data_IF_530741622203
#
_entry.id   IF_530741622203
#
_cell.length_a   1.000
_cell.length_b   1.000
_cell.length_c   1.000
_cell.angle_alpha   90.00
_cell.angle_beta   90.00
_cell.angle_gamma   90.00
#
_symmetry.space_group_name_H-M   'P 1'
#
loop_
_entity.id
_entity.type
_entity.pdbx_description
1 polymer ?
#
# COMPACT_ATOMS: atom_id res chain seq x y z
N UNK A 1 8.30 -13.54 1.29
CA UNK A 1 8.92 -13.24 0.98
C UNK A 1 8.59 -11.32 1.62
N UNK A 2 9.33 -11.26 2.46
CA UNK A 2 8.55 -9.90 3.43
C UNK A 2 9.25 -8.58 2.41
N UNK A 3 8.62 -7.30 2.31
CA UNK A 3 9.10 -6.33 1.56
C UNK A 3 8.76 -5.26 2.68
N UNK A 4 9.71 -3.98 2.59
CA UNK A 4 9.96 -2.78 3.38
C UNK A 4 9.96 -1.75 2.58
N UNK A 5 9.22 -0.54 2.51
CA UNK A 5 9.47 0.34 1.78
C UNK A 5 9.37 1.77 2.95
N UNK A 6 9.88 2.62 3.06
CA UNK A 6 10.07 3.98 3.44
C UNK A 6 9.13 4.92 3.05
N UNK A 7 8.37 5.67 3.23
CA UNK A 7 7.58 6.85 2.84
C UNK A 7 7.48 7.54 3.61
N UNK A 8 6.46 8.84 3.22
CA UNK A 8 5.77 9.84 3.91
C UNK A 8 4.37 9.49 4.15
N UNK A 9 3.92 10.11 5.14
CA UNK A 9 2.12 10.30 4.99
C UNK A 9 1.86 11.87 5.23
N UNK A 10 0.91 12.75 4.71
CA UNK A 10 0.64 14.20 4.87
C UNK A 10 0.07 14.27 6.13
N UNK A 11 -0.01 14.75 6.88
CA UNK A 11 -1.01 15.69 8.25
C UNK A 11 -0.94 17.46 8.06
N UNK A 12 -1.65 17.66 6.82
CA UNK A 12 -1.37 19.03 6.90
C UNK A 12 -0.25 19.53 5.79
N UNK A 13 0.21 20.35 6.50
CA UNK A 13 1.87 20.32 5.96
C UNK A 13 2.72 19.41 6.80
N UNK A 14 3.01 18.70 7.60
CA UNK A 14 3.44 18.60 8.09
C UNK A 14 4.12 16.55 7.27
N UNK A 15 5.33 16.21 6.94
CA UNK A 15 5.49 15.32 6.24
C UNK A 15 6.05 14.22 7.67
N UNK A 16 5.10 13.14 7.55
CA UNK A 16 5.07 12.21 8.98
C UNK A 16 5.79 10.78 7.94
N UNK A 17 7.10 10.41 8.97
CA UNK A 17 7.68 9.43 8.66
C UNK A 17 6.89 7.95 8.77
N UNK A 18 6.80 7.33 7.48
CA UNK A 18 6.23 6.10 7.60
C UNK A 18 7.26 4.66 6.77
N UNK A 19 6.71 3.58 7.50
CA UNK A 19 7.53 2.44 7.12
C UNK A 19 6.37 1.51 6.94
N UNK A 20 6.10 1.28 5.17
CA UNK A 20 5.43 0.34 4.92
C UNK A 20 5.83 -1.30 4.81
N UNK A 21 5.34 -2.27 5.34
CA UNK A 21 5.95 -3.46 5.87
C UNK A 21 4.96 -4.25 4.52
N UNK A 22 5.27 -5.36 3.81
CA UNK A 22 4.22 -6.30 2.78
C UNK A 22 4.51 -7.33 3.03
N UNK A 23 4.28 -8.59 2.92
CA UNK A 23 3.81 -10.01 3.28
C UNK A 23 3.39 -10.55 1.80
N UNK A 24 4.30 -11.04 1.10
CA UNK A 24 3.91 -11.72 0.22
C UNK A 24 4.30 -13.58 -0.36
N UNK A 25 3.05 -13.72 0.08
CA UNK A 25 2.84 -15.49 0.31
C UNK A 25 1.81 -16.38 -0.82
N UNK A 26 2.38 -17.64 -0.93
CA UNK A 26 1.59 -18.22 -1.82
C UNK A 26 0.00 -18.58 -1.80
N UNK A 27 -1.00 -18.53 -2.30
CA UNK A 27 -2.31 -18.63 -2.02
C UNK A 27 -2.73 -17.93 -3.40
N UNK A 28 -4.36 -17.69 -2.75
CA UNK A 28 -5.28 -16.86 -4.00
C UNK A 28 -4.73 -15.47 -4.17
N UNK A 29 -4.85 -14.63 -5.86
CA UNK A 29 -4.15 -13.47 -5.79
C UNK A 29 -4.78 -12.26 -4.97
N UNK A 30 -4.76 -11.80 -4.13
CA UNK A 30 -4.97 -10.60 -3.51
C UNK A 30 -4.73 -9.71 -2.63
N UNK A 31 -4.85 -8.52 -2.51
CA UNK A 31 -4.03 -7.36 -1.83
C UNK A 31 -5.21 -6.81 -0.81
N UNK A 32 -4.76 -6.93 0.48
CA UNK A 32 -5.50 -6.19 1.47
C UNK A 32 -4.23 -5.74 2.34
N UNK A 33 -5.15 -4.67 3.09
CA UNK A 33 -4.27 -3.05 3.41
C UNK A 33 -5.20 -3.21 4.98
N UNK A 34 -4.16 -3.17 5.97
CA UNK A 34 -4.90 -2.87 7.02
C UNK A 34 -3.90 -1.91 8.17
N UNK A 35 -4.04 -1.79 9.36
CA UNK A 35 -3.80 -0.74 9.90
C UNK A 35 -4.53 0.54 10.09
N UNK A 36 -5.79 0.77 9.94
CA UNK A 36 -7.03 1.50 9.37
C UNK A 36 -6.80 3.01 8.53
N UNK A 37 -6.29 2.31 7.33
CA UNK A 37 -5.73 3.18 6.11
C UNK A 37 -6.76 4.17 5.46
N UNK A 38 -6.68 5.41 5.66
CA UNK A 38 -7.56 6.39 5.13
C UNK A 38 -7.88 5.69 3.44
N UNK A 39 -9.26 6.33 3.04
CA UNK A 39 -9.65 5.79 1.87
C UNK A 39 -8.71 6.19 0.75
N UNK A 40 -7.89 6.75 0.71
CA UNK A 40 -7.58 7.42 -0.94
C UNK A 40 -5.99 5.77 -0.80
N UNK A 41 -5.61 5.49 0.42
CA UNK A 41 -4.92 4.35 0.46
C UNK A 41 -5.57 3.48 0.48
N UNK A 42 -6.86 2.73 0.72
CA UNK A 42 -7.50 1.68 0.34
C UNK A 42 -8.32 1.85 -1.28
N UNK A 43 -8.23 2.89 -1.71
CA UNK A 43 -8.63 3.16 -3.76
C UNK A 43 -7.31 2.61 -4.04
N UNK A 44 -6.32 2.94 -3.66
CA UNK A 44 -4.87 3.21 -4.90
C UNK A 44 -4.46 1.38 -5.30
N UNK A 45 -5.19 0.48 -4.03
CA UNK A 45 -5.18 -0.79 -4.81
C UNK A 45 -5.57 -1.28 -5.70
N UNK A 46 -6.85 -0.52 -6.12
CA UNK A 46 -7.26 -0.59 -7.13
C UNK A 46 -6.70 -0.19 -8.54
N UNK A 47 -5.90 1.37 -8.26
CA UNK A 47 -5.48 1.82 -9.29
C UNK A 47 -3.77 1.17 -9.60
N UNK A 48 -3.46 0.26 -8.31
CA UNK A 48 -2.22 -0.75 -9.15
C UNK A 48 -2.32 -1.66 -9.70
N UNK A 49 -3.39 -1.98 -9.26
CA UNK A 49 -4.34 -3.82 -9.86
C UNK A 49 -4.26 -3.64 -11.35
N UNK A 50 -5.57 -2.38 -11.92
CA UNK A 50 -5.48 -1.90 -12.82
C UNK A 50 -3.86 -1.39 -14.06
N UNK A 51 -2.56 -0.78 -13.11
CA UNK A 51 -1.84 -0.60 -13.96
C UNK A 51 -0.64 -2.05 -14.25
N UNK A 52 -0.95 -2.63 -13.01
CA UNK A 52 0.06 -4.32 -13.51
C UNK A 52 -0.62 -5.46 -14.27
N UNK A 53 -2.00 -5.24 -14.66
CA UNK A 53 -2.83 -5.37 -15.87
C UNK A 53 -2.58 -4.83 -17.07
N UNK A 54 -2.48 -3.87 -17.00
CA UNK A 54 -2.11 -3.05 -18.11
C UNK A 54 -0.58 -2.92 -19.12
N UNK A 55 -0.09 -3.68 -18.28
CA UNK A 55 2.00 -3.73 -18.10
C UNK A 55 2.14 -5.41 -19.13
#
# INVERSE_FOLDING_TARGET
MVARVRTVAFQGIEALPVDVQVMVGPGKVGMQIVGLPDKAVAESRERVQAALHAS
#
